data_IF_537614527993
#
_entry.id   IF_537614527993
#
_cell.length_a   1.000
_cell.length_b   1.000
_cell.length_c   1.000
_cell.angle_alpha   90.00
_cell.angle_beta   90.00
_cell.angle_gamma   90.00
#
_symmetry.space_group_name_H-M   'P 1'
#
loop_
_entity.id
_entity.type
_entity.pdbx_description
1 polymer ?
#
# COMPACT_ATOMS: atom_id res chain seq x y z
N UNK A 1 -62.94 6.00 -7.27
CA UNK A 1 -61.56 6.75 -6.74
C UNK A 1 -60.33 6.04 -6.15
N UNK A 2 -60.26 5.51 -5.50
CA UNK A 2 -59.45 4.72 -5.01
C UNK A 2 -58.20 3.84 -5.76
N UNK A 3 -58.48 3.41 -7.08
CA UNK A 3 -58.04 2.59 -7.49
C UNK A 3 -56.66 3.67 -8.31
N UNK A 4 -57.27 4.39 -8.81
CA UNK A 4 -56.15 5.68 -9.84
C UNK A 4 -55.16 6.09 -8.93
N UNK A 5 -55.20 6.05 -7.11
CA UNK A 5 -54.78 6.31 -6.55
C UNK A 5 -53.70 5.35 -6.22
N UNK A 6 -53.85 4.37 -6.26
CA UNK A 6 -52.94 3.37 -6.02
C UNK A 6 -52.22 3.40 -7.69
N UNK A 7 -52.51 3.42 -8.20
CA UNK A 7 -51.50 3.47 -9.50
C UNK A 7 -50.33 4.46 -9.52
N UNK A 8 -51.37 5.47 -9.18
CA UNK A 8 -50.03 6.63 -9.32
C UNK A 8 -48.86 6.43 -8.23
N UNK A 9 -49.27 6.35 -6.85
CA UNK A 9 -48.52 5.62 -6.08
C UNK A 9 -47.24 4.88 -6.26
N UNK A 10 -48.13 3.73 -7.01
CA UNK A 10 -46.96 2.41 -7.26
C UNK A 10 -46.14 2.94 -8.24
N UNK A 11 -46.50 3.55 -9.06
CA UNK A 11 -45.42 4.22 -10.49
C UNK A 11 -44.64 5.65 -10.01
N UNK A 12 -44.91 6.36 -8.78
CA UNK A 12 -44.18 7.05 -8.22
C UNK A 12 -42.81 6.37 -7.16
N UNK A 13 -42.95 5.33 -6.88
CA UNK A 13 -42.41 4.60 -5.99
C UNK A 13 -41.20 4.05 -7.20
N UNK A 14 -41.48 3.46 -8.03
CA UNK A 14 -40.73 2.75 -9.03
C UNK A 14 -39.99 3.96 -9.65
N UNK A 15 -40.48 4.94 -9.84
CA UNK A 15 -39.56 6.40 -10.70
C UNK A 15 -38.58 6.92 -9.47
N UNK A 16 -38.91 6.61 -8.02
CA UNK A 16 -37.82 7.23 -6.65
C UNK A 16 -37.20 6.43 -6.87
N UNK A 17 -37.33 4.97 -7.07
CA UNK A 17 -35.95 3.89 -6.56
C UNK A 17 -35.16 3.74 -7.91
N UNK A 18 -35.56 4.01 -8.94
CA UNK A 18 -34.62 3.98 -10.35
C UNK A 18 -33.43 5.70 -9.86
N UNK A 19 -34.13 6.61 -9.82
CA UNK A 19 -33.58 8.00 -8.90
C UNK A 19 -32.45 7.64 -8.22
N UNK A 20 -32.72 6.84 -7.02
CA UNK A 20 -32.06 6.63 -6.15
C UNK A 20 -30.66 5.43 -6.40
N UNK A 21 -30.75 4.57 -7.14
CA UNK A 21 -29.94 3.54 -8.23
C UNK A 21 -29.06 4.37 -8.95
N UNK A 22 -29.67 5.44 -9.09
CA UNK A 22 -28.70 6.12 -10.71
C UNK A 22 -28.02 7.42 -9.80
N UNK A 23 -28.73 7.75 -8.60
CA UNK A 23 -27.55 8.31 -7.64
C UNK A 23 -26.94 7.73 -7.01
N UNK A 24 -26.79 6.38 -6.62
CA UNK A 24 -26.23 5.46 -5.98
C UNK A 24 -24.36 5.19 -6.97
N UNK A 25 -25.23 4.71 -7.91
CA UNK A 25 -24.35 4.16 -8.89
C UNK A 25 -23.22 5.70 -9.35
N UNK A 26 -23.92 6.93 -9.58
CA UNK A 26 -22.75 7.93 -10.34
C UNK A 26 -22.05 8.44 -8.79
N UNK A 27 -22.62 8.61 -7.89
CA UNK A 27 -21.74 8.55 -6.58
C UNK A 27 -20.69 7.92 -6.64
N UNK A 28 -20.91 6.38 -6.48
CA UNK A 28 -19.28 5.47 -6.93
C UNK A 28 -18.68 5.66 -7.70
N UNK A 29 -19.45 6.41 -9.34
CA UNK A 29 -18.40 6.41 -10.53
C UNK A 29 -18.06 7.52 -10.05
N UNK A 30 -18.18 8.70 -9.25
CA UNK A 30 -17.88 10.02 -9.06
C UNK A 30 -17.20 10.25 -8.07
N UNK A 31 -16.41 9.29 -7.23
CA UNK A 31 -15.56 9.07 -6.51
C UNK A 31 -14.43 8.84 -7.32
N UNK A 32 -13.34 9.12 -7.50
CA UNK A 32 -12.35 9.49 -8.23
C UNK A 32 -11.26 8.52 -7.32
N UNK A 33 -10.68 7.63 -7.65
CA UNK A 33 -10.05 6.84 -6.76
C UNK A 33 -8.84 7.99 -6.41
N UNK A 34 -8.35 7.77 -5.30
CA UNK A 34 -7.75 9.01 -4.58
C UNK A 34 -6.61 9.36 -5.16
N UNK A 35 -6.15 10.25 -5.43
CA UNK A 35 -4.84 10.31 -6.74
C UNK A 35 -3.80 10.40 -5.55
N UNK A 36 -2.76 10.01 -6.43
CA UNK A 36 -1.22 9.42 -5.82
C UNK A 36 -0.80 11.78 -5.45
N UNK A 37 -1.20 12.56 -5.80
CA UNK A 37 -0.83 14.11 -5.52
C UNK A 37 -1.04 14.47 -4.07
N UNK A 38 -2.16 13.74 -3.84
CA UNK A 38 -2.97 14.59 -1.96
C UNK A 38 -2.58 14.03 -0.84
N UNK A 39 -1.48 12.89 -0.84
CA UNK A 39 -0.87 12.16 0.40
C UNK A 39 0.24 12.83 0.41
N UNK A 40 0.61 13.48 1.66
CA UNK A 40 2.17 13.66 1.97
C UNK A 40 2.79 12.88 2.14
N UNK A 41 2.13 12.08 2.63
CA UNK A 41 2.73 10.61 3.24
C UNK A 41 3.57 9.61 1.97
N UNK A 42 3.32 9.80 1.39
CA UNK A 42 3.60 9.21 -0.11
C UNK A 42 5.43 10.22 -0.74
N UNK A 43 4.54 10.78 -0.87
CA UNK A 43 5.89 12.17 -1.28
C UNK A 43 7.39 11.68 -0.49
N UNK A 44 6.63 11.95 1.27
CA UNK A 44 8.17 11.23 2.04
C UNK A 44 8.58 9.99 2.28
N UNK A 45 7.22 8.83 1.82
CA UNK A 45 8.02 7.90 1.76
C UNK A 45 8.83 7.18 0.03
N UNK A 46 8.49 7.94 -0.55
CA UNK A 46 8.96 7.80 -2.02
C UNK A 46 10.71 8.39 -1.49
N UNK A 47 10.59 10.05 -0.90
CA UNK A 47 11.92 10.21 -0.31
C UNK A 47 12.73 9.42 0.60
N UNK A 48 12.30 9.28 1.22
CA UNK A 48 12.61 8.24 2.18
C UNK A 48 13.52 7.29 1.03
N UNK A 49 12.60 6.38 0.47
CA UNK A 49 13.01 5.03 -0.28
C UNK A 49 13.85 5.87 -1.58
N UNK A 50 14.27 7.11 -1.75
CA UNK A 50 15.21 7.37 -2.45
C UNK A 50 16.78 8.15 -2.23
N UNK A 51 16.70 8.28 -0.29
CA UNK A 51 17.57 9.09 0.30
C UNK A 51 18.04 8.20 1.29
N UNK A 52 17.29 7.33 1.74
CA UNK A 52 17.91 5.85 2.21
C UNK A 52 17.73 4.47 1.98
N UNK A 53 17.23 4.25 1.05
CA UNK A 53 17.31 2.66 0.75
C UNK A 53 18.74 1.68 1.54
N UNK A 54 19.94 2.35 1.25
CA UNK A 54 20.67 1.60 2.17
C UNK A 54 20.39 0.98 3.52
N UNK A 55 19.55 2.15 4.35
CA UNK A 55 20.05 1.91 5.79
C UNK A 55 18.56 0.81 5.91
N UNK A 56 17.48 0.48 5.52
CA UNK A 56 16.51 -0.57 5.39
C UNK A 56 17.31 -1.64 4.73
N UNK A 57 17.41 -1.65 3.76
CA UNK A 57 18.43 -3.01 3.04
C UNK A 57 19.13 -3.38 4.30
N UNK A 58 20.41 -2.55 4.55
CA UNK A 58 20.86 -2.74 5.58
C UNK A 58 20.56 -3.82 6.90
N UNK A 59 19.57 -3.06 7.25
CA UNK A 59 18.52 -3.85 8.52
C UNK A 59 18.25 -4.84 8.33
N UNK A 60 17.88 -5.31 6.90
CA UNK A 60 17.57 -6.34 6.60
C UNK A 60 18.38 -7.44 6.21
N UNK A 61 19.64 -7.26 6.12
CA UNK A 61 20.55 -8.02 5.41
C UNK A 61 21.21 -8.56 7.14
N UNK A 62 21.03 -7.60 8.35
CA UNK A 62 21.44 -8.02 9.40
C UNK A 62 20.77 -9.12 10.02
N UNK A 63 19.11 -8.63 9.96
CA UNK A 63 18.44 -9.46 10.34
C UNK A 63 18.45 -10.95 9.81
N UNK A 64 18.74 -10.70 8.31
CA UNK A 64 19.10 -12.26 7.73
C UNK A 64 19.76 -13.03 8.01
N UNK A 65 21.12 -12.35 8.30
CA UNK A 65 22.74 -12.53 8.91
C UNK A 65 22.44 -13.16 10.28
N UNK A 66 21.74 -12.94 11.43
CA UNK A 66 21.40 -13.02 12.28
C UNK A 66 20.32 -13.93 12.41
N UNK A 67 19.28 -14.47 11.56
CA UNK A 67 19.00 -15.95 11.44
C UNK A 67 19.62 -16.67 11.34
N UNK A 68 20.43 -16.37 9.78
CA UNK A 68 21.43 -17.65 9.74
C UNK A 68 22.29 -18.16 10.76
N UNK A 69 22.49 -17.53 11.70
CA UNK A 69 23.60 -17.77 12.70
C UNK A 69 23.29 -18.12 13.78
N UNK A 70 21.72 -17.99 13.63
CA UNK A 70 20.66 -19.39 14.96
C UNK A 70 20.51 -20.60 13.85
N UNK A 71 20.82 -20.56 13.34
CA UNK A 71 20.66 -21.91 12.15
C UNK A 71 18.91 -21.52 11.82
N UNK A 72 18.75 -20.73 11.61
CA UNK A 72 17.29 -20.43 10.52
C UNK A 72 17.53 -20.13 9.33
N UNK A 73 16.26 -20.50 8.08
CA UNK A 73 16.52 -20.52 7.14
C UNK A 73 16.62 -18.90 6.87
N UNK A 74 17.08 -18.25 5.64
CA UNK A 74 16.80 -17.03 5.28
C UNK A 74 15.62 -16.87 4.88
N UNK A 75 14.83 -15.54 5.53
CA UNK A 75 13.65 -15.29 4.64
C UNK A 75 13.76 -14.71 3.55
N UNK A 76 12.86 -14.68 2.53
CA UNK A 76 12.53 -14.31 1.28
C UNK A 76 11.90 -13.08 1.53
N UNK A 77 11.24 -12.69 2.52
CA UNK A 77 10.89 -11.49 2.82
C UNK A 77 11.23 -10.90 4.24
N UNK A 78 11.24 -9.70 4.84
CA UNK A 78 11.19 -9.49 6.13
C UNK A 78 10.53 -7.88 6.05
N UNK A 79 9.57 -8.03 6.93
CA UNK A 79 8.98 -6.72 7.31
C UNK A 79 9.21 -6.11 8.36
N UNK A 80 9.30 -4.29 8.05
CA UNK A 80 9.71 -3.66 9.05
C UNK A 80 9.09 -3.69 10.18
N UNK A 81 8.07 -4.79 10.43
CA UNK A 81 8.06 -4.74 12.04
C UNK A 81 8.73 -5.76 12.75
N UNK A 82 9.36 -6.32 11.86
CA UNK A 82 10.38 -7.79 12.45
C UNK A 82 11.93 -7.11 12.43
N UNK A 83 12.60 -5.29 11.41
CA UNK A 83 13.45 -5.55 11.86
C UNK A 83 13.30 -4.57 13.28
N UNK A 84 12.26 -3.59 13.16
CA UNK A 84 12.07 -3.25 14.73
C UNK A 84 12.25 -4.14 15.76
N UNK A 85 11.46 -4.54 15.94
CA UNK A 85 11.19 -6.35 17.04
C UNK A 85 12.57 -6.73 17.38
N UNK A 86 13.23 -6.77 16.20
CA UNK A 86 14.89 -7.53 15.93
C UNK A 86 16.02 -6.37 16.70
N UNK A 87 15.64 -5.50 16.86
CA UNK A 87 16.52 -4.27 17.03
C UNK A 87 17.09 -4.26 16.15
N UNK A 88 16.85 -4.20 14.55
CA UNK A 88 18.01 -3.78 13.40
C UNK A 88 17.66 -2.46 13.40
N UNK A 89 16.94 -1.80 13.32
CA UNK A 89 16.39 -0.56 13.29
C UNK A 89 15.25 -0.06 14.16
N UNK A 90 15.55 1.66 14.62
CA UNK A 90 14.98 2.20 15.90
C UNK A 90 13.65 2.79 14.78
N UNK A 91 12.57 2.73 15.60
CA UNK A 91 11.24 3.17 15.55
C UNK A 91 11.41 4.39 14.73
N UNK A 92 12.23 5.63 15.88
CA UNK A 92 12.21 6.75 15.40
C UNK A 92 12.62 6.98 13.76
N UNK A 93 13.80 6.44 13.31
CA UNK A 93 14.50 6.38 12.15
C UNK A 93 13.75 6.18 11.04
N UNK A 94 12.23 5.17 11.29
CA UNK A 94 11.54 5.04 10.52
C UNK A 94 10.20 5.53 10.59
N UNK A 95 9.72 6.15 11.73
CA UNK A 95 8.80 6.86 11.66
C UNK A 95 7.76 7.75 10.31
N UNK A 96 8.51 7.50 9.48
CA UNK A 96 8.19 8.36 8.06
C UNK A 96 6.88 6.62 7.31
N UNK A 97 7.57 5.88 7.79
CA UNK A 97 6.41 4.49 7.26
C UNK A 97 5.48 4.38 8.35
N UNK A 98 5.10 5.22 9.26
CA UNK A 98 4.30 4.82 10.38
C UNK A 98 2.91 4.81 9.72
N UNK A 99 2.19 3.27 10.43
CA UNK A 99 0.80 3.09 9.61
C UNK A 99 0.91 2.77 8.14
N UNK A 100 2.13 2.55 7.87
CA UNK A 100 2.54 1.35 6.30
C UNK A 100 2.74 0.17 6.92
N UNK A 101 1.99 -0.83 5.34
CA UNK A 101 3.10 -2.05 5.34
C UNK A 101 4.27 -1.78 4.38
N UNK A 102 5.46 -2.62 5.04
CA UNK A 102 6.72 -1.84 4.37
C UNK A 102 7.15 -3.39 4.33
N UNK A 103 8.01 -4.15 3.42
CA UNK A 103 8.45 -5.35 3.01
C UNK A 103 9.51 -5.50 2.66
N UNK A 104 10.46 -5.60 2.47
CA UNK A 104 12.01 -6.22 1.94
C UNK A 104 12.22 -7.14 2.05
N UNK A 105 12.65 -7.31 0.37
CA UNK A 105 13.19 -8.89 -0.28
C UNK A 105 15.06 -8.59 -0.49
N UNK A 106 15.23 -9.36 0.81
CA UNK A 106 16.92 -9.35 1.21
C UNK A 106 17.13 -10.47 -0.20
N UNK A 107 16.41 -11.74 -0.61
CA UNK A 107 16.99 -12.26 -2.20
C UNK A 107 17.26 -11.60 -2.97
N UNK A 108 16.61 -10.34 -3.49
CA UNK A 108 16.72 -10.02 -4.85
C UNK A 108 18.72 -9.83 -5.48
N UNK A 109 18.79 -10.30 -6.46
CA UNK A 109 19.87 -10.36 -7.46
C UNK A 109 19.78 -9.57 -7.85
N UNK A 110 21.16 -8.83 -8.01
CA UNK A 110 21.61 -7.74 -9.41
C UNK A 110 21.46 -8.15 -10.66
N UNK A 111 21.33 -9.55 -10.99
CA UNK A 111 21.30 -10.33 -12.09
C UNK A 111 19.38 -9.72 -12.50
N UNK A 112 18.58 -9.38 -11.76
CA UNK A 112 17.75 -8.61 -11.91
C UNK A 112 16.83 -7.41 -11.39
N UNK A 113 17.26 -6.72 -12.47
CA UNK A 113 17.35 -4.75 -11.81
C UNK A 113 15.60 -4.98 -11.74
N UNK A 114 14.76 -4.91 -12.84
CA UNK A 114 13.52 -4.56 -12.11
C UNK A 114 12.96 -5.78 -11.17
N UNK A 115 13.41 -6.36 -10.13
CA UNK A 115 12.94 -7.09 -9.21
C UNK A 115 11.88 -5.98 -7.97
N UNK A 116 11.66 -5.82 -7.48
CA UNK A 116 11.60 -5.47 -6.03
C UNK A 116 12.15 -5.69 -5.06
N UNK A 117 12.86 -4.68 -4.52
CA UNK A 117 13.82 -4.51 -3.32
C UNK A 117 13.02 -4.29 -2.19
N UNK A 118 12.54 -3.38 -1.97
CA UNK A 118 11.38 -2.63 -1.08
C UNK A 118 9.72 -2.37 -1.47
N UNK A 119 8.93 -3.00 -0.75
CA UNK A 119 7.48 -2.76 -0.77
C UNK A 119 6.68 -1.95 0.01
N UNK A 120 6.21 -0.81 -0.03
CA UNK A 120 5.72 -0.33 0.82
C UNK A 120 3.76 -0.26 0.65
N UNK A 121 3.14 -0.72 0.93
CA UNK A 121 1.90 -0.14 1.22
C UNK A 121 1.06 0.47 1.86
N UNK A 122 0.35 1.66 1.39
CA UNK A 122 -0.40 2.60 1.97
C UNK A 122 -1.48 1.86 2.60
N UNK A 123 -2.15 2.79 3.68
CA UNK A 123 -3.62 2.19 4.66
C UNK A 123 -4.56 2.57 3.31
N UNK A 124 -4.71 3.19 2.33
CA UNK A 124 -5.40 3.59 1.16
C UNK A 124 -5.55 1.86 0.18
N UNK A 125 -4.26 1.52 0.68
CA UNK A 125 -4.18 -0.04 -0.35
C UNK A 125 -2.98 0.85 -1.82
N UNK A 126 -2.54 1.31 -2.01
CA UNK A 126 -1.52 2.04 -2.99
C UNK A 126 -0.48 1.38 -2.66
N UNK A 127 0.16 1.17 -3.49
CA UNK A 127 1.77 0.35 -3.32
C UNK A 127 2.97 0.88 -4.26
N UNK A 128 3.62 1.03 -3.12
CA UNK A 128 5.33 2.07 -3.80
C UNK A 128 6.45 0.75 -3.92
N UNK A 129 6.77 0.30 -4.76
CA UNK A 129 8.29 -0.25 -4.70
C UNK A 129 9.78 0.38 -5.23
N UNK A 130 10.22 0.32 -4.45
CA UNK A 130 11.92 0.41 -4.97
C UNK A 130 12.62 -0.89 -5.52
N UNK A 131 12.92 -0.63 -6.72
CA UNK A 131 13.58 -1.99 -7.63
C UNK A 131 14.94 -1.79 -6.98
N UNK A 132 15.60 -3.02 -8.08
CA UNK A 132 16.54 -3.20 -7.38
C UNK A 132 17.66 -2.49 -8.33
N UNK A 133 17.60 -1.61 -8.84
CA UNK A 133 17.87 -0.60 -10.49
C UNK A 133 18.27 0.36 -9.57
N UNK A 134 17.44 0.72 -8.52
CA UNK A 134 17.29 2.09 -7.60
C UNK A 134 15.93 2.86 -8.21
N UNK A 135 15.42 2.34 -8.80
CA UNK A 135 14.02 3.28 -9.46
C UNK A 135 12.93 2.81 -8.51
N UNK A 136 11.78 3.99 -8.00
CA UNK A 136 11.05 3.88 -7.33
C UNK A 136 9.64 3.64 -8.15
N UNK A 137 9.12 2.77 -8.36
CA UNK A 137 8.04 2.68 -9.04
C UNK A 137 6.52 2.05 -8.66
N UNK A 138 5.35 3.00 -8.56
CA UNK A 138 3.96 2.64 -8.31
C UNK A 138 3.37 1.27 -8.52
N UNK A 139 3.06 0.42 -7.95
CA UNK A 139 2.55 -0.68 -8.38
C UNK A 139 1.05 -0.47 -8.40
N UNK A 140 0.39 -0.82 -9.41
CA UNK A 140 -1.37 -1.05 -9.15
C UNK A 140 -1.87 -1.84 -7.67
N UNK A 141 -2.95 -1.45 -7.50
CA UNK A 141 -3.63 -1.94 -6.05
C UNK A 141 -3.76 -3.26 -6.36
#
# INVERSE_FOLDING_TARGET
MKTRRLILVAGSLVVAAVVVCVLIISYWRQRPPPTFKDSPKLILAIEALKNDPPKLVAAAQVFSRDRVSRGQPLPSAVTLRDLITGGNISAEDVRVFDGMDVTIYPMVSDTTPQAILIRVRMPDGFQIAAMADGSVQQLPK
#
